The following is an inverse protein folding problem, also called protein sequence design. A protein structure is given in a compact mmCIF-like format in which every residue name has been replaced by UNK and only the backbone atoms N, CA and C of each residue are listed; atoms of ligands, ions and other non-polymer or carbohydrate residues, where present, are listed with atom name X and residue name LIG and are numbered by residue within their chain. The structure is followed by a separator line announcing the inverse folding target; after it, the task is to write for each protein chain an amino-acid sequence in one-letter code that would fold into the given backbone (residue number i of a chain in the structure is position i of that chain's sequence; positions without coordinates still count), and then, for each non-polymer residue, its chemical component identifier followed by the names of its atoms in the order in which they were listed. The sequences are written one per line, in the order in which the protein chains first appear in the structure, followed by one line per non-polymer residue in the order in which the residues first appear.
data_IF_393747265901
#
_entry.id   IF_393747265901
#
_cell.length_a   1.000
_cell.length_b   1.000
_cell.length_c   1.000
_cell.angle_alpha   90.00
_cell.angle_beta   90.00
_cell.angle_gamma   90.00
#
_symmetry.space_group_name_H-M   'P 1'
#
loop_
_entity.id
_entity.type
_entity.pdbx_description
1 polymer ?
#
# COMPACT_ATOMS: atom_id res chain seq x y z
N UNK A 1 13.84 27.84 43.28
CA UNK A 1 13.81 26.26 43.10
C UNK A 1 12.19 25.81 42.54
N UNK A 2 12.23 25.72 41.01
CA UNK A 2 11.49 25.52 40.32
C UNK A 2 11.50 23.96 40.30
N UNK A 3 9.78 23.52 40.32
CA UNK A 3 9.25 22.26 40.33
C UNK A 3 9.32 21.89 38.90
N UNK A 4 10.66 20.75 38.49
CA UNK A 4 10.06 20.02 37.04
C UNK A 4 8.84 19.47 36.43
N UNK A 5 8.13 19.66 35.89
CA UNK A 5 6.83 19.12 35.34
C UNK A 5 6.87 18.18 35.16
N UNK A 6 6.62 17.19 35.63
CA UNK A 6 6.64 15.82 34.51
C UNK A 6 6.01 15.80 33.11
N UNK A 7 6.42 15.27 32.13
CA UNK A 7 5.13 15.58 30.94
C UNK A 7 4.71 14.04 30.98
N UNK A 8 3.44 13.78 31.01
CA UNK A 8 2.78 12.09 30.73
C UNK A 8 3.73 11.47 29.77
N UNK A 9 4.16 10.13 29.79
CA UNK A 9 4.61 9.65 28.91
C UNK A 9 3.22 8.80 28.35
N UNK A 10 3.14 8.98 26.90
CA UNK A 10 2.16 8.82 26.18
C UNK A 10 2.18 6.80 25.90
N UNK A 11 1.65 6.39 26.93
CA UNK A 11 1.49 4.95 27.05
C UNK A 11 1.17 3.92 26.16
N UNK A 12 -0.16 4.77 25.26
CA UNK A 12 -0.36 4.37 23.82
C UNK A 12 0.93 3.80 23.07
N UNK A 13 2.30 4.41 23.07
CA UNK A 13 3.13 3.76 21.75
C UNK A 13 3.87 2.59 22.75
N UNK A 14 3.83 2.19 23.84
CA UNK A 14 4.33 1.37 24.54
C UNK A 14 3.44 -0.21 24.37
N UNK A 15 2.40 0.42 24.37
CA UNK A 15 1.56 -1.00 23.89
C UNK A 15 1.34 -1.74 22.45
N UNK A 16 1.70 -0.84 21.35
CA UNK A 16 1.89 -1.39 20.20
C UNK A 16 3.25 -2.17 19.67
N UNK A 17 4.64 -1.58 20.84
CA UNK A 17 5.68 -2.26 20.80
C UNK A 17 6.24 -3.66 21.89
N UNK A 18 4.48 -4.24 22.04
CA UNK A 18 4.79 -5.73 22.83
C UNK A 18 4.58 -6.90 21.63
N UNK A 19 5.62 -7.23 20.99
CA UNK A 19 5.66 -8.58 19.91
C UNK A 19 4.70 -9.52 21.20
N UNK A 20 3.22 -9.98 19.97
CA UNK A 20 2.55 -11.14 20.38
C UNK A 20 3.33 -12.47 21.33
N UNK A 21 2.84 -12.86 22.15
CA UNK A 21 3.85 -13.67 22.82
C UNK A 21 3.65 -15.09 21.45
N UNK A 22 2.63 -15.82 20.79
CA UNK A 22 2.71 -16.35 20.17
C UNK A 22 3.87 -16.24 19.18
N UNK A 23 4.71 -15.25 18.86
CA UNK A 23 5.83 -15.23 17.84
C UNK A 23 7.18 -15.35 18.60
N UNK A 24 6.81 -15.73 19.80
CA UNK A 24 7.94 -15.98 21.03
C UNK A 24 9.12 -17.46 20.98
N UNK A 25 8.42 -18.33 20.44
CA UNK A 25 8.47 -19.72 19.79
C UNK A 25 9.77 -20.40 19.31
N UNK A 26 10.38 -19.09 18.30
CA UNK A 26 11.73 -19.65 17.81
C UNK A 26 12.45 -19.53 18.89
N UNK A 27 13.12 -20.24 18.87
CA UNK A 27 14.29 -20.22 20.10
C UNK A 27 15.13 -18.85 19.61
N UNK A 28 16.03 -17.70 19.77
CA UNK A 28 16.48 -17.07 19.50
C UNK A 28 17.89 -17.22 20.94
N UNK A 29 19.37 -17.66 20.21
CA UNK A 29 20.12 -17.64 21.34
C UNK A 29 20.39 -16.08 21.37
N UNK A 30 20.57 -16.12 22.89
CA UNK A 30 20.87 -14.30 23.09
C UNK A 30 22.62 -14.27 23.35
N UNK A 31 22.62 -13.75 21.92
CA UNK A 31 24.39 -12.96 21.58
C UNK A 31 23.98 -11.99 22.11
N UNK A 32 24.56 -10.97 23.31
CA UNK A 32 24.41 -9.94 23.40
C UNK A 32 24.75 -8.94 22.21
N UNK A 33 24.35 -7.99 22.59
CA UNK A 33 23.91 -6.59 21.68
C UNK A 33 25.59 -6.06 21.44
N UNK A 34 26.11 -6.38 20.17
CA UNK A 34 27.19 -6.29 19.32
C UNK A 34 27.41 -4.62 19.35
N UNK A 35 26.39 -3.63 19.57
CA UNK A 35 27.03 -2.22 18.80
C UNK A 35 26.57 -1.47 20.30
N UNK A 36 26.05 -1.89 21.15
CA UNK A 36 25.16 -0.89 22.40
C UNK A 36 25.31 -1.14 23.94
N UNK A 37 26.16 -2.07 24.06
CA UNK A 37 26.85 -2.34 25.62
C UNK A 37 28.39 -2.81 25.98
N UNK A 38 29.55 -2.36 24.90
CA UNK A 38 30.58 -2.48 25.10
C UNK A 38 31.00 -0.82 25.75
N UNK A 39 31.66 -0.35 26.90
CA UNK A 39 32.53 0.12 26.89
C UNK A 39 33.61 0.37 26.50
N UNK A 40 34.26 1.45 26.05
CA UNK A 40 35.43 1.29 25.26
C UNK A 40 36.30 0.71 24.32
N UNK A 41 35.47 -0.21 23.73
CA UNK A 41 36.24 -0.45 21.84
C UNK A 41 35.32 0.40 21.25
N UNK A 42 36.46 1.06 20.38
CA UNK A 42 36.82 1.76 19.00
C UNK A 42 35.75 1.31 18.48
N UNK A 43 34.42 1.56 17.78
CA UNK A 43 33.82 0.94 16.71
C UNK A 43 34.53 1.72 15.49
N UNK A 44 35.13 0.75 14.53
CA UNK A 44 35.66 0.66 13.26
C UNK A 44 34.71 0.24 11.80
N UNK A 45 35.16 0.33 11.26
CA UNK A 45 34.33 -0.01 9.70
C UNK A 45 34.22 -1.51 9.66
N UNK A 46 35.47 -2.01 9.89
CA UNK A 46 35.92 -3.32 9.91
C UNK A 46 35.26 -4.34 10.56
N UNK A 47 34.98 -3.77 11.79
CA UNK A 47 34.15 -4.56 13.04
C UNK A 47 32.82 -4.32 12.49
N UNK A 48 32.08 -3.49 11.86
CA UNK A 48 30.66 -2.88 11.33
C UNK A 48 30.45 -4.13 9.83
N UNK A 49 31.49 -4.13 9.05
CA UNK A 49 31.12 -4.77 7.76
C UNK A 49 31.28 -6.28 8.26
N UNK A 50 32.16 -7.12 9.31
CA UNK A 50 32.01 -8.22 9.71
C UNK A 50 30.67 -8.84 9.96
N UNK A 51 30.19 -7.82 10.94
CA UNK A 51 28.72 -8.14 11.90
C UNK A 51 27.92 -8.27 11.23
N UNK A 52 28.00 -7.50 9.76
CA UNK A 52 26.72 -7.60 8.53
C UNK A 52 27.00 -8.83 7.72
N UNK A 53 25.62 -8.88 7.05
CA UNK A 53 25.53 -9.57 5.61
C UNK A 53 26.67 -9.42 4.56
N UNK A 54 26.82 -9.75 4.06
CA UNK A 54 27.84 -9.83 3.02
C UNK A 54 27.07 -8.80 1.72
N UNK A 55 25.80 -9.54 1.12
CA UNK A 55 25.14 -8.39 0.79
C UNK A 55 24.73 -7.05 0.92
N UNK A 56 24.84 -6.55 2.27
CA UNK A 56 25.06 -5.43 2.67
C UNK A 56 25.63 -4.72 2.82
N UNK A 57 27.18 -5.36 2.63
CA UNK A 57 28.48 -4.97 2.91
C UNK A 57 28.97 -3.14 2.16
N UNK A 58 28.57 -3.72 0.98
CA UNK A 58 28.52 -2.42 -0.20
C UNK A 58 27.55 -1.24 0.10
N UNK A 59 26.64 -1.45 0.41
CA UNK A 59 25.64 -0.22 1.04
C UNK A 59 26.04 0.08 2.32
N UNK A 60 26.37 -0.81 3.37
CA UNK A 60 27.12 -0.12 4.75
C UNK A 60 28.16 0.80 4.49
N UNK A 61 29.28 0.53 3.72
CA UNK A 61 30.42 1.50 3.42
C UNK A 61 29.91 2.93 3.18
N UNK A 62 29.16 2.62 1.89
CA UNK A 62 28.30 3.60 1.16
C UNK A 62 27.70 5.13 2.57
N UNK A 63 27.52 3.77 3.47
CA UNK A 63 26.45 4.56 4.48
C UNK A 63 27.36 5.25 5.09
N UNK A 64 28.69 4.42 5.81
CA UNK A 64 30.00 5.07 6.50
C UNK A 64 30.43 6.28 5.80
N UNK A 65 30.60 6.84 4.42
CA UNK A 65 31.08 7.50 3.92
C UNK A 65 30.32 8.72 3.94
N UNK A 66 28.69 8.94 3.29
CA UNK A 66 28.11 10.04 3.54
C UNK A 66 27.46 10.24 4.94
N UNK A 67 26.71 9.13 6.08
CA UNK A 67 26.74 9.22 7.26
C UNK A 67 27.22 9.47 8.18
N UNK A 68 28.25 8.88 8.07
CA UNK A 68 29.21 8.32 9.33
C UNK A 68 28.72 6.92 9.85
N UNK A 69 30.20 6.54 10.58
CA UNK A 69 30.00 4.93 11.17
C UNK A 69 29.21 4.78 12.12
N UNK A 70 28.90 6.09 12.90
CA UNK A 70 27.93 5.34 14.07
C UNK A 70 26.06 5.81 13.60
N UNK A 71 26.00 6.00 12.67
CA UNK A 71 24.48 6.12 11.82
C UNK A 71 24.57 4.81 11.07
N UNK A 72 25.31 4.14 10.33
CA UNK A 72 25.70 3.23 10.08
C UNK A 72 25.46 1.96 10.58
N UNK A 73 26.41 2.23 11.54
CA UNK A 73 26.07 0.93 12.32
C UNK A 73 24.40 0.21 12.81
N UNK A 74 24.12 1.99 13.07
CA UNK A 74 22.59 1.85 13.89
C UNK A 74 21.65 1.84 12.88
N UNK A 75 21.99 1.47 11.65
CA UNK A 75 20.76 1.01 10.90
C UNK A 75 20.32 -0.53 10.62
N UNK A 76 22.02 -1.15 11.49
CA UNK A 76 21.80 -2.53 11.60
C UNK A 76 21.79 -2.93 13.33
N UNK A 77 21.24 -2.39 13.76
CA UNK A 77 21.72 -2.29 15.15
C UNK A 77 20.21 -3.52 15.86
N UNK A 78 20.32 -4.32 16.37
CA UNK A 78 19.19 -5.09 16.92
C UNK A 78 18.03 -4.51 17.95
N UNK A 79 18.79 -2.79 18.44
CA UNK A 79 18.42 -2.24 19.19
C UNK A 79 17.13 -1.38 18.56
N UNK A 80 15.88 -1.20 18.74
CA UNK A 80 15.35 -0.70 17.69
C UNK A 80 14.78 1.04 18.07
N UNK A 81 15.51 1.65 19.16
CA UNK A 81 15.64 3.32 19.34
C UNK A 81 17.48 3.37 18.38
N UNK A 82 18.45 2.48 18.08
CA UNK A 82 18.87 2.81 17.11
C UNK A 82 18.89 3.24 15.57
N UNK A 83 17.64 1.80 15.44
CA UNK A 83 17.39 1.66 14.26
C UNK A 83 16.79 3.26 13.22
N UNK A 84 15.48 3.17 14.57
CA UNK A 84 14.88 4.83 14.39
C UNK A 84 15.88 5.96 14.70
N UNK A 85 16.39 6.40 15.03
CA UNK A 85 17.32 7.32 15.77
C UNK A 85 18.20 7.03 14.19
N UNK A 86 18.75 6.41 13.69
CA UNK A 86 19.58 6.52 12.35
C UNK A 86 18.75 6.87 11.14
N UNK A 87 17.61 6.21 11.27
CA UNK A 87 16.83 7.16 10.04
C UNK A 87 16.06 8.62 10.32
N UNK A 88 16.32 9.26 11.46
CA UNK A 88 16.24 10.69 11.77
C UNK A 88 17.53 11.57 11.68
N UNK A 89 18.50 11.08 11.77
CA UNK A 89 19.75 11.63 11.62
C UNK A 89 20.55 11.27 9.77
N UNK A 90 19.88 10.46 9.11
CA UNK A 90 19.91 10.57 7.65
C UNK A 90 18.62 11.40 7.47
N UNK A 91 17.58 11.48 7.85
CA UNK A 91 16.92 12.72 7.32
C UNK A 91 17.43 14.03 7.78
N UNK A 92 18.06 14.38 9.02
CA UNK A 92 18.55 15.58 9.13
C UNK A 92 19.99 15.52 8.22
N UNK A 93 20.56 14.55 7.79
CA UNK A 93 21.72 14.56 6.92
C UNK A 93 21.50 15.46 5.44
N UNK A 94 20.44 14.45 4.95
CA UNK A 94 19.45 15.18 3.86
C UNK A 94 18.92 16.61 3.63
N UNK A 95 18.54 16.84 4.68
CA UNK A 95 18.18 18.34 5.07
C UNK A 95 19.62 19.35 5.32
N UNK A 96 20.24 19.03 5.60
CA UNK A 96 21.40 19.77 5.98
C UNK A 96 22.35 19.89 5.26
N UNK A 97 23.13 18.64 4.49
CA UNK A 97 24.19 18.42 3.62
C UNK A 97 23.59 18.27 1.95
N UNK A 98 22.93 18.75 1.83
CA UNK A 98 21.92 19.25 0.17
C UNK A 98 23.36 19.53 -0.75
N UNK A 99 23.85 20.23 -0.33
CA UNK A 99 24.60 21.39 -1.13
C UNK A 99 25.96 20.69 -1.11
N UNK A 100 26.67 19.59 -0.46
CA UNK A 100 28.29 18.62 -0.08
C UNK A 100 28.07 17.56 -0.99
N UNK A 101 27.10 17.03 -1.29
CA UNK A 101 27.15 15.79 -1.76
C UNK A 101 26.20 15.92 -3.47
N UNK A 102 26.75 15.27 -3.95
CA UNK A 102 25.41 14.71 -5.50
C UNK A 102 24.10 14.37 -4.85
N UNK A 103 23.54 14.78 -4.99
CA UNK A 103 22.16 14.61 -4.47
C UNK A 103 21.44 13.17 -5.05
N UNK A 104 22.03 12.71 -6.29
CA UNK A 104 21.60 11.01 -6.28
C UNK A 104 22.63 10.24 -6.03
N UNK A 105 23.62 10.19 -5.50
CA UNK A 105 24.41 9.40 -4.61
C UNK A 105 24.18 9.59 -3.18
N UNK A 106 24.05 10.33 -2.50
CA UNK A 106 23.07 10.48 -1.17
C UNK A 106 21.95 9.88 -1.21
N UNK A 107 21.02 9.92 -2.54
CA UNK A 107 20.14 9.12 -2.40
C UNK A 107 20.07 7.39 -2.32
N UNK A 108 20.22 7.50 -3.18
CA UNK A 108 21.05 5.61 -3.59
C UNK A 108 21.65 5.21 -2.33
N UNK A 109 22.29 5.73 -1.88
CA UNK A 109 22.93 5.52 -0.06
C UNK A 109 21.69 5.71 0.89
N UNK A 110 21.02 6.32 0.97
CA UNK A 110 19.46 6.30 2.01
C UNK A 110 18.52 5.46 1.58
N UNK A 111 18.39 4.73 0.02
CA UNK A 111 17.64 4.19 -0.19
C UNK A 111 17.72 2.59 0.62
N UNK A 112 18.79 1.52 0.42
CA UNK A 112 18.59 0.29 1.20
C UNK A 112 18.34 1.17 2.95
N UNK A 113 18.52 1.57 3.30
CA UNK A 113 18.48 2.01 4.99
C UNK A 113 16.74 2.33 4.97
N UNK A 114 16.44 3.28 3.77
CA UNK A 114 14.57 3.11 4.32
C UNK A 114 13.70 1.76 3.96
N UNK A 115 14.35 1.31 2.71
CA UNK A 115 13.45 -0.10 2.62
C UNK A 115 13.85 -1.25 3.39
N UNK A 116 14.59 -0.61 4.70
CA UNK A 116 15.13 -1.86 5.60
C UNK A 116 14.22 -1.80 6.72
N UNK A 117 13.76 -0.08 6.87
CA UNK A 117 13.65 0.50 7.59
C UNK A 117 11.40 0.35 7.26
N UNK A 118 11.31 0.51 6.23
CA UNK A 118 9.65 -0.03 5.63
C UNK A 118 9.63 -1.80 6.30
N UNK A 119 10.04 -2.59 6.12
CA UNK A 119 10.41 -3.98 6.39
C UNK A 119 10.77 -4.25 7.66
N UNK A 120 10.84 -2.97 8.59
CA UNK A 120 10.72 -3.22 10.18
C UNK A 120 9.90 -3.99 10.91
N UNK A 121 9.78 -4.94 11.61
CA UNK A 121 8.22 -5.46 12.39
C UNK A 121 8.03 -4.37 13.45
N UNK A 122 8.55 -3.33 13.66
CA UNK A 122 8.10 -2.14 14.93
C UNK A 122 8.10 -0.99 13.92
N UNK A 123 6.55 -0.48 14.61
CA UNK A 123 5.74 0.64 13.91
C UNK A 123 6.43 1.61 13.82
N UNK A 124 7.31 2.15 15.05
CA UNK A 124 8.44 3.32 14.96
C UNK A 124 9.20 3.29 13.89
N UNK A 125 10.14 2.46 14.07
CA UNK A 125 11.04 2.32 13.31
C UNK A 125 10.69 2.67 11.58
N UNK A 126 9.35 2.20 11.25
CA UNK A 126 8.37 1.84 10.00
C UNK A 126 7.83 3.35 9.62
N UNK A 127 7.48 3.97 10.97
CA UNK A 127 6.89 5.27 10.66
C UNK A 127 7.92 6.31 10.43
N UNK A 128 8.93 6.11 11.21
CA UNK A 128 10.44 7.09 10.93
C UNK A 128 10.39 6.74 9.03
N UNK A 129 10.83 5.60 8.74
CA UNK A 129 11.27 5.32 7.65
C UNK A 129 10.38 5.88 6.45
N UNK A 130 9.43 5.57 6.71
CA UNK A 130 7.97 6.23 5.98
C UNK A 130 7.82 8.09 5.82
N UNK A 131 8.40 8.29 7.08
CA UNK A 131 8.37 9.96 7.20
C UNK A 131 9.28 10.30 6.76
N UNK A 132 11.06 9.62 6.76
CA UNK A 132 12.49 9.84 5.30
C UNK A 132 11.54 9.39 4.30
N UNK A 133 10.92 8.51 3.77
CA UNK A 133 10.37 8.70 2.31
C UNK A 133 9.42 9.67 1.91
N UNK A 134 8.61 10.25 2.64
CA UNK A 134 8.05 11.62 2.70
C UNK A 134 8.63 12.50 2.45
N UNK A 135 9.32 13.12 3.33
CA UNK A 135 10.13 13.96 3.50
C UNK A 135 11.51 14.12 2.13
N UNK A 136 11.70 13.08 1.92
CA UNK A 136 12.30 13.45 0.15
C UNK A 136 11.27 13.69 -0.60
N UNK A 137 10.93 15.00 -1.13
CA UNK A 137 9.74 15.46 -1.59
C UNK A 137 10.06 15.00 -3.12
N UNK A 138 10.79 14.06 -3.52
CA UNK A 138 11.27 13.48 -4.50
C UNK A 138 10.59 12.31 -5.03
N UNK A 139 10.34 11.82 -3.75
CA UNK A 139 9.62 9.77 -3.42
C UNK A 139 8.54 10.15 -3.48
N UNK A 140 7.68 11.15 -2.83
CA UNK A 140 5.92 11.33 -3.02
C UNK A 140 5.44 12.00 -3.89
N UNK A 141 5.45 13.40 -4.23
CA UNK A 141 5.03 13.59 -5.54
C UNK A 141 5.75 12.99 -6.42
N UNK A 142 7.00 13.01 -6.65
CA UNK A 142 8.06 12.91 -7.89
C UNK A 142 8.26 11.18 -7.69
N UNK A 143 8.24 10.22 -7.45
CA UNK A 143 8.12 8.60 -7.10
C UNK A 143 6.32 8.52 -7.17
N UNK A 144 5.39 9.06 -6.65
CA UNK A 144 3.94 8.67 -6.84
C UNK A 144 3.62 8.98 -8.51
N UNK A 145 3.70 10.54 -8.87
CA UNK A 145 4.14 11.28 -10.35
C UNK A 145 4.95 10.61 -10.85
N UNK A 146 6.39 9.98 -10.74
CA UNK A 146 6.77 9.21 -11.87
C UNK A 146 6.30 7.61 -11.81
N UNK A 147 6.21 7.22 -10.92
CA UNK A 147 5.27 5.50 -11.05
C UNK A 147 4.06 6.40 -12.14
N UNK A 148 3.28 7.58 -11.84
CA UNK A 148 2.28 7.90 -12.21
C UNK A 148 2.17 8.57 -13.79
N UNK A 149 3.69 8.84 -13.91
CA UNK A 149 4.50 9.26 -15.34
C UNK A 149 4.79 7.72 -16.22
N UNK A 150 5.44 7.30 -14.92
CA UNK A 150 5.64 5.46 -16.19
C UNK A 150 4.46 4.65 -16.18
N UNK A 151 3.38 5.04 -15.65
CA UNK A 151 2.25 4.45 -15.66
C UNK A 151 1.46 4.41 -16.91
N UNK A 152 1.75 6.72 -16.66
CA UNK A 152 1.05 7.30 -18.36
C UNK A 152 1.39 7.43 -19.50
N UNK A 153 3.33 7.19 -19.43
CA UNK A 153 4.05 7.72 -20.24
C UNK A 153 4.58 6.37 -20.97
N UNK A 154 4.54 5.28 -19.85
CA UNK A 154 5.17 3.95 -21.11
C UNK A 154 3.78 2.54 -20.29
N UNK A 155 3.02 2.54 -21.25
CA UNK A 155 1.94 1.75 -21.62
C UNK A 155 2.00 0.42 -20.83
N UNK A 156 3.40 0.01 -21.36
CA UNK A 156 3.83 -1.39 -21.50
C UNK A 156 4.47 -1.83 -19.55
N UNK A 157 5.07 -0.94 -19.55
CA UNK A 157 5.37 -0.68 -17.61
C UNK A 157 3.88 -0.73 -16.94
N UNK A 158 3.28 -0.16 -17.17
CA UNK A 158 1.82 0.10 -16.50
C UNK A 158 1.38 -1.70 -16.56
N UNK A 159 0.76 -1.73 -17.83
CA UNK A 159 1.06 -3.10 -18.05
C UNK A 159 1.38 -4.06 -17.12
N UNK A 160 2.61 -4.40 -17.01
CA UNK A 160 3.64 -5.31 -16.64
C UNK A 160 3.02 -5.19 -15.09
N UNK A 161 3.02 -4.05 -14.50
CA UNK A 161 2.59 -3.41 -12.87
C UNK A 161 1.23 -4.13 -12.65
N UNK A 162 0.58 -3.84 -13.54
CA UNK A 162 -0.87 -4.51 -13.05
C UNK A 162 -1.17 -5.94 -13.56
N UNK A 163 -0.34 -6.37 -14.48
CA UNK A 163 -0.05 -7.62 -14.49
C UNK A 163 -0.07 -8.38 -13.53
N UNK A 164 0.76 -7.32 -12.40
CA UNK A 164 2.05 -8.49 -11.01
C UNK A 164 0.78 -8.73 -10.00
N UNK A 165 -0.08 -6.71 -9.71
CA UNK A 165 -1.20 -6.73 -8.51
C UNK A 165 -2.38 -7.66 -9.18
N UNK A 166 -2.81 -7.96 -10.60
CA UNK A 166 -3.85 -8.79 -10.72
C UNK A 166 -3.52 -10.45 -10.99
N UNK A 167 -2.64 -10.60 -10.38
CA UNK A 167 -2.03 -12.24 -10.04
C UNK A 167 -3.32 -12.79 -9.21
N UNK A 168 -3.70 -13.86 -9.23
CA UNK A 168 -4.52 -14.91 -8.01
C UNK A 168 -4.09 -14.83 -6.51
N UNK A 169 -4.75 -14.48 -5.19
CA UNK A 169 -4.17 -13.80 -4.67
C UNK A 169 -3.85 -15.55 -3.38
N UNK A 170 -2.30 -15.50 -3.03
CA UNK A 170 -2.02 -17.14 -2.62
C UNK A 170 -2.83 -17.26 -1.31
N UNK A 171 -3.72 -18.24 -1.56
CA UNK A 171 -4.99 -18.68 -0.78
C UNK A 171 -3.87 -19.39 0.46
N UNK A 172 -2.56 -20.34 0.45
CA UNK A 172 -1.72 -20.94 1.36
C UNK A 172 -0.80 -20.30 2.13
N UNK A 173 -0.75 -18.86 2.38
CA UNK A 173 0.24 -18.02 3.18
C UNK A 173 0.20 -16.75 2.72
N UNK A 174 -0.99 -16.17 2.08
CA UNK A 174 -1.28 -14.45 1.53
C UNK A 174 -1.67 -14.03 3.61
N UNK A 175 -1.18 -12.46 3.67
CA UNK A 175 -1.93 -11.86 4.65
C UNK A 175 -3.00 -11.40 3.71
N UNK A 176 -4.12 -11.73 4.53
CA UNK A 176 -5.55 -10.17 4.47
C UNK A 176 -5.25 -9.01 3.97
N UNK A 177 -4.08 -8.55 4.87
CA UNK A 177 -3.86 -7.29 4.97
C UNK A 177 -3.16 -7.14 3.36
N UNK A 178 -2.77 -7.44 2.93
CA UNK A 178 -1.33 -7.86 1.58
C UNK A 178 -2.74 -7.76 0.51
N UNK A 179 -3.60 -8.63 0.99
CA UNK A 179 -4.45 -8.91 -0.36
C UNK A 179 -5.42 -7.85 -0.21
N UNK A 180 -5.65 -7.45 0.95
CA UNK A 180 -6.64 -5.87 1.02
C UNK A 180 -5.73 -4.84 0.06
N UNK A 181 -4.67 -4.73 0.41
CA UNK A 181 -3.74 -3.48 -0.40
C UNK A 181 -3.44 -4.24 -1.46
N UNK A 182 -3.69 -5.05 -2.07
CA UNK A 182 -3.53 -5.47 -3.39
C UNK A 182 -4.85 -5.12 -4.31
N UNK A 183 -5.88 -5.23 -3.31
CA UNK A 183 -7.08 -5.07 -4.31
C UNK A 183 -7.07 -3.24 -4.56
N UNK A 184 -7.08 -2.49 -3.25
CA UNK A 184 -7.08 -1.35 -2.98
C UNK A 184 -6.42 -0.66 -4.29
N UNK A 185 -4.69 -0.98 -4.74
CA UNK A 185 -3.85 -0.51 -5.64
C UNK A 185 -4.62 -0.41 -6.77
N UNK A 186 -5.22 -2.32 -7.23
CA UNK A 186 -5.75 -2.45 -8.26
C UNK A 186 -6.81 -1.27 -8.55
N UNK A 187 -7.77 -1.22 -7.30
CA UNK A 187 -8.96 -0.29 -7.75
C UNK A 187 -8.70 0.82 -7.93
N UNK A 188 -7.50 1.30 -7.44
CA UNK A 188 -7.45 3.00 -7.40
C UNK A 188 -6.31 3.32 -9.35
N UNK A 189 -5.73 2.15 -9.42
CA UNK A 189 -5.00 2.26 -10.84
C UNK A 189 -6.26 1.77 -12.00
N UNK A 190 -7.37 1.19 -12.40
CA UNK A 190 -7.93 0.95 -12.82
C UNK A 190 -8.90 2.54 -12.98
N UNK A 191 -9.15 3.62 -11.84
CA UNK A 191 -9.76 4.64 -12.06
C UNK A 191 -9.31 5.43 -12.15
N UNK A 192 -7.47 5.44 -12.11
CA UNK A 192 -6.19 6.23 -12.45
C UNK A 192 -6.07 6.59 -13.84
N UNK A 193 -6.71 5.16 -14.90
CA UNK A 193 -6.51 5.27 -16.15
C UNK A 193 -7.10 4.69 -16.71
N UNK A 194 -8.47 5.15 -16.35
CA UNK A 194 -9.71 4.97 -16.50
C UNK A 194 -10.23 3.83 -17.65
N UNK A 195 -9.42 2.47 -17.12
CA UNK A 195 -9.54 1.27 -17.36
C UNK A 195 -11.24 0.96 -17.53
N UNK A 196 -11.74 0.27 -18.69
CA UNK A 196 -11.19 -0.09 -19.91
C UNK A 196 -10.62 0.01 -20.51
N UNK A 197 -9.29 -0.06 -21.18
CA UNK A 197 -8.55 0.59 -22.35
C UNK A 197 -7.71 -0.22 -23.24
N UNK A 198 -6.85 0.11 -23.75
CA UNK A 198 -5.64 -0.21 -24.62
C UNK A 198 -4.64 -1.30 -23.84
N UNK A 199 -4.55 -0.65 -22.43
CA UNK A 199 -3.30 -0.98 -21.63
C UNK A 199 -4.16 -2.51 -20.87
N UNK A 200 -5.28 -1.80 -20.27
CA UNK A 200 -6.12 -3.06 -19.60
C UNK A 200 -7.24 -3.00 -19.99
N UNK A 201 -7.58 -4.47 -20.41
CA UNK A 201 -9.17 -5.12 -21.23
C UNK A 201 -9.47 -5.41 -19.44
N UNK A 202 -11.06 -5.53 -20.19
CA UNK A 202 -12.36 -5.84 -19.34
C UNK A 202 -11.96 -7.15 -18.86
N UNK A 203 -11.42 -8.17 -19.88
CA UNK A 203 -11.39 -9.62 -19.04
C UNK A 203 -10.61 -9.41 -18.02
N UNK A 204 -9.55 -9.03 -18.19
CA UNK A 204 -8.48 -8.79 -16.94
C UNK A 204 -8.99 -8.23 -15.98
N UNK A 205 -9.68 -7.35 -15.41
CA UNK A 205 -10.10 -6.93 -14.61
C UNK A 205 -11.34 -7.87 -14.05
N UNK A 206 -12.28 -8.02 -14.98
CA UNK A 206 -12.94 -9.50 -14.44
C UNK A 206 -12.75 -10.48 -13.48
N UNK A 207 -11.17 -11.11 -14.71
CA UNK A 207 -11.07 -12.69 -14.06
C UNK A 207 -10.20 -12.01 -12.55
N UNK A 208 -9.79 -10.90 -12.36
CA UNK A 208 -9.16 -10.25 -10.79
C UNK A 208 -10.50 -9.85 -9.80
N UNK A 209 -11.10 -9.24 -10.66
CA UNK A 209 -12.60 -8.96 -9.64
C UNK A 209 -13.59 -10.60 -8.90
N UNK A 210 -13.22 -11.88 -10.01
CA UNK A 210 -14.11 -12.37 -9.76
C UNK A 210 -13.14 -13.60 -8.71
N UNK A 211 -12.08 -13.31 -8.52
CA UNK A 211 -10.58 -13.90 -7.37
C UNK A 211 -11.48 -13.17 -6.67
N UNK A 212 -11.32 -11.54 -6.16
CA UNK A 212 -11.77 -11.24 -5.12
C UNK A 212 -12.55 -11.46 -4.71
N UNK A 213 -13.74 -11.86 -5.20
CA UNK A 213 -15.09 -12.31 -4.96
C UNK A 213 -15.57 -13.71 -4.33
N UNK A 214 -14.17 -14.40 -4.80
CA UNK A 214 -14.05 -16.05 -3.82
C UNK A 214 -13.66 -15.59 -2.53
N UNK A 215 -13.04 -14.62 -2.54
CA UNK A 215 -11.96 -14.48 -1.28
C UNK A 215 -12.84 -14.21 0.30
N UNK A 216 -12.09 -14.79 1.13
CA UNK A 216 -12.38 -14.98 2.30
C UNK A 216 -12.85 -13.46 3.37
N UNK A 217 -11.95 -12.57 3.10
CA UNK A 217 -12.48 -11.34 3.07
C UNK A 217 -13.32 -10.36 2.75
N UNK A 218 -14.37 -9.58 3.61
CA UNK A 218 -15.53 -9.00 2.87
C UNK A 218 -15.12 -7.50 2.26
N UNK A 219 -13.84 -6.68 2.45
CA UNK A 219 -13.64 -5.82 2.09
C UNK A 219 -13.14 -6.26 0.76
N UNK A 220 -11.99 -6.98 0.54
CA UNK A 220 -11.47 -7.49 -0.67
C UNK A 220 -13.00 -8.08 -1.45
N UNK A 221 -13.62 -8.66 -1.29
CA UNK A 221 -15.06 -9.01 -1.99
C UNK A 221 -16.10 -7.70 -2.29
N UNK A 222 -16.09 -6.82 -1.55
CA UNK A 222 -16.81 -5.48 -1.76
C UNK A 222 -16.12 -4.94 -3.25
N UNK A 223 -14.59 -4.67 -2.87
CA UNK A 223 -13.62 -4.30 -3.78
C UNK A 223 -13.83 -4.90 -5.39
N UNK A 224 -14.01 -6.52 -5.22
CA UNK A 224 -13.96 -6.93 -6.74
C UNK A 224 -15.02 -6.97 -7.38
N UNK A 225 -16.74 -7.06 -6.22
CA UNK A 225 -17.55 -6.38 -6.85
C UNK A 225 -17.81 -5.25 -7.44
N UNK A 226 -16.98 -4.45 -6.65
CA UNK A 226 -17.21 -3.03 -7.50
C UNK A 226 -16.30 -3.17 -8.54
N UNK A 227 -15.18 -3.26 -8.90
CA UNK A 227 -14.51 -3.43 -10.28
C UNK A 227 -15.39 -3.85 -11.13
N UNK A 228 -16.14 -5.16 -11.50
CA UNK A 228 -16.96 -5.40 -11.99
C UNK A 228 -17.70 -4.13 -12.35
N UNK A 229 -18.58 -3.44 -12.05
CA UNK A 229 -19.55 -2.87 -11.86
C UNK A 229 -19.21 -1.62 -12.71
N UNK A 230 -17.68 -1.12 -12.41
CA UNK A 230 -17.40 0.34 -12.87
C UNK A 230 -16.77 0.14 -14.17
N UNK A 231 -16.32 -1.39 -14.55
CA UNK A 231 -15.86 -1.70 -15.88
C UNK A 231 -17.03 -2.32 -16.95
N UNK A 232 -18.29 -2.48 -16.18
CA UNK A 232 -19.34 -2.86 -16.76
C UNK A 232 -20.58 -1.26 -17.24
N UNK A 233 -20.09 -0.33 -16.46
CA UNK A 233 -20.66 0.75 -17.06
C UNK A 233 -20.10 1.62 -17.84
N UNK A 234 -18.69 1.16 -17.98
CA UNK A 234 -17.50 1.70 -19.17
C UNK A 234 -17.50 1.22 -20.12
N UNK A 235 -17.30 -0.11 -20.10
CA UNK A 235 -16.75 -0.97 -21.66
C UNK A 235 -17.50 -1.89 -22.03
N UNK A 236 -17.34 -3.12 -22.78
CA UNK A 236 -18.61 -3.76 -23.37
C UNK A 236 -19.21 -4.33 -22.26
N UNK A 237 -20.05 -4.54 -22.11
CA UNK A 237 -21.66 -5.18 -21.20
C UNK A 237 -21.60 -6.65 -21.96
N UNK A 238 -21.34 -6.70 -23.11
CA UNK A 238 -21.73 -8.18 -24.11
C UNK A 238 -20.56 -9.24 -23.30
N UNK A 239 -19.34 -8.55 -23.70
CA UNK A 239 -18.62 -9.33 -23.34
C UNK A 239 -18.00 -9.54 -22.00
N UNK A 240 -18.73 -8.68 -21.17
CA UNK A 240 -18.20 -8.99 -19.69
C UNK A 240 -19.71 -9.93 -19.37
N UNK A 241 -20.82 -10.10 -19.79
CA UNK A 241 -21.29 -10.64 -19.12
C UNK A 241 -21.11 -12.37 -19.62
N UNK A 242 -20.65 -11.81 -21.26
CA UNK A 242 -19.23 -14.00 -21.44
C UNK A 242 -18.42 -14.19 -20.47
N UNK A 243 -17.83 -13.21 -19.38
CA UNK A 243 -16.72 -13.60 -18.93
C UNK A 243 -16.92 -13.84 -17.23
N UNK A 244 -18.39 -13.57 -17.15
CA UNK A 244 -18.88 -13.48 -15.65
C UNK A 244 -19.21 -15.09 -15.69
N UNK A 245 -18.67 -15.68 -14.29
CA UNK A 245 -19.64 -16.82 -13.81
C UNK A 245 -21.28 -16.96 -14.69
N UNK A 246 -21.98 -17.92 -14.38
CA UNK A 246 -23.04 -18.05 -15.14
C UNK A 246 -23.92 -17.74 -13.65
N UNK A 247 -24.69 -16.49 -13.72
CA UNK A 247 -25.16 -15.97 -12.31
C UNK A 247 -26.42 -15.99 -12.16
N UNK A 248 -27.19 -16.58 -13.16
CA UNK A 248 -28.71 -16.48 -12.81
C UNK A 248 -28.96 -17.94 -12.05
N UNK A 249 -27.66 -19.11 -12.03
CA UNK A 249 -28.05 -20.35 -11.55
C UNK A 249 -27.16 -20.34 -10.41
N UNK A 250 -26.36 -18.99 -10.06
CA UNK A 250 -25.48 -19.52 -9.34
C UNK A 250 -25.76 -19.32 -7.68
N UNK A 251 -25.59 -20.72 -6.71
CA UNK A 251 -25.86 -20.58 -5.69
C UNK A 251 -25.31 -19.55 -4.95
N UNK A 252 -23.70 -18.99 -5.02
CA UNK A 252 -23.17 -17.70 -4.07
C UNK A 252 -24.39 -16.80 -4.51
N UNK A 253 -24.53 -16.33 -3.33
CA UNK A 253 -25.58 -15.13 -3.04
C UNK A 253 -24.62 -13.27 -3.26
N UNK A 254 -23.66 -13.52 -3.68
CA UNK A 254 -22.41 -12.77 -4.22
C UNK A 254 -22.54 -12.10 -5.40
N UNK A 255 -22.89 -13.45 -6.21
CA UNK A 255 -22.95 -13.40 -7.35
C UNK A 255 -24.16 -13.51 -7.75
N UNK A 256 -25.15 -13.77 -7.61
CA UNK A 256 -26.47 -13.13 -7.66
C UNK A 256 -26.79 -11.76 -6.92
N UNK A 257 -26.40 -11.22 -6.07
CA UNK A 257 -26.21 -9.81 -5.94
C UNK A 257 -26.09 -8.80 -7.17
N UNK A 258 -24.67 -9.24 -7.24
CA UNK A 258 -23.79 -8.36 -8.85
C UNK A 258 -24.85 -8.91 -9.98
N UNK A 259 -25.31 -9.52 -10.48
CA UNK A 259 -26.19 -9.51 -11.31
C UNK A 259 -27.49 -9.12 -11.49
N UNK A 260 -28.18 -8.84 -10.22
CA UNK A 260 -29.25 -7.87 -10.11
C UNK A 260 -28.79 -6.33 -9.93
N UNK A 261 -27.50 -6.01 -9.94
CA UNK A 261 -27.05 -4.58 -10.03
C UNK A 261 -26.82 -3.93 -11.47
N UNK A 262 -25.87 -5.36 -12.38
CA UNK A 262 -25.93 -5.72 -13.85
C UNK A 262 -26.94 -5.33 -14.30
N UNK A 263 -28.18 -5.91 -14.17
CA UNK A 263 -29.96 -5.50 -14.49
C UNK A 263 -30.16 -4.36 -14.01
N UNK A 264 -29.87 -3.87 -12.85
CA UNK A 264 -30.68 -2.51 -12.56
C UNK A 264 -29.46 -1.24 -13.67
N UNK A 265 -28.36 -1.41 -14.00
CA UNK A 265 -27.54 -0.46 -15.14
C UNK A 265 -28.29 -0.35 -15.98
N UNK A 266 -28.58 -1.71 -16.83
CA UNK A 266 -28.96 -1.77 -17.78
C UNK A 266 -30.48 -0.88 -17.95
N UNK A 267 -31.28 -1.29 -16.94
CA UNK A 267 -32.51 -0.84 -16.79
C UNK A 267 -31.99 0.78 -16.70
N UNK A 268 -31.49 1.30 -16.07
CA UNK A 268 -31.49 2.41 -16.23
C UNK A 268 -31.01 3.21 -17.34
N UNK A 269 -29.93 2.68 -17.52
CA UNK A 269 -29.41 3.31 -19.23
C UNK A 269 -30.51 3.24 -20.62
N UNK A 270 -31.08 1.85 -20.15
CA UNK A 270 -32.43 1.79 -21.26
C UNK A 270 -33.42 3.21 -20.84
N UNK A 271 -33.67 3.06 -19.48
CA UNK A 271 -35.18 4.53 -19.11
C UNK A 271 -33.93 6.22 -19.53
N UNK A 272 -32.61 6.14 -19.17
CA UNK A 272 -32.71 7.31 -19.60
C UNK A 272 -32.50 7.76 -21.30
N UNK A 273 -31.94 6.63 -22.15
CA UNK A 273 -32.43 6.67 -23.90
C UNK A 273 -33.71 6.97 -24.01
N UNK A 274 -34.51 6.41 -23.32
CA UNK A 274 -36.08 6.82 -23.52
C UNK A 274 -36.32 7.82 -23.36
N UNK A 275 -35.85 8.63 -22.30
CA UNK A 275 -36.47 10.00 -21.59
C UNK A 275 -35.41 10.63 -22.19
N UNK A 276 -34.05 10.76 -23.02
CA UNK A 276 -33.46 11.81 -23.70
C UNK A 276 -32.49 12.75 -22.89
N UNK A 277 -32.59 12.94 -21.42
CA UNK A 277 -31.67 13.49 -20.25
C UNK A 277 -30.36 12.23 -20.17
N UNK A 278 -29.59 12.70 -20.57
CA UNK A 278 -28.44 12.06 -20.24
C UNK A 278 -27.67 12.84 -19.77
N UNK A 279 -27.22 13.25 -18.54
CA UNK A 279 -26.49 14.10 -17.86
C UNK A 279 -24.76 13.17 -16.95
N UNK A 280 -24.00 12.83 -17.67
CA UNK A 280 -23.34 11.70 -17.22
C UNK A 280 -22.34 12.12 -15.67
N UNK A 281 -22.52 14.10 -15.63
CA UNK A 281 -21.77 14.56 -14.69
C UNK A 281 -22.53 14.24 -13.30
N UNK A 282 -24.19 14.05 -12.86
CA UNK A 282 -24.65 13.88 -11.64
C UNK A 282 -24.25 12.45 -11.04
N UNK A 283 -24.39 11.20 -12.32
CA UNK A 283 -24.09 9.85 -11.17
C UNK A 283 -23.16 9.77 -10.81
N UNK A 284 -21.82 10.32 -11.06
CA UNK A 284 -20.99 10.58 -10.22
C UNK A 284 -20.31 11.26 -8.95
N UNK A 285 -21.38 12.11 -8.84
CA UNK A 285 -21.22 12.91 -7.64
C UNK A 285 -22.07 11.98 -6.38
N UNK A 286 -23.07 11.31 -6.84
CA UNK A 286 -23.72 10.48 -6.17
C UNK A 286 -23.61 9.27 -5.59
N UNK A 287 -22.61 9.00 -6.59
CA UNK A 287 -21.70 6.97 -6.19
C UNK A 287 -20.77 7.71 -5.24
N UNK A 288 -19.80 8.69 -5.45
CA UNK A 288 -18.52 8.88 -4.49
C UNK A 288 -18.93 9.37 -3.46
N UNK A 289 -20.01 10.37 -2.84
CA UNK A 289 -20.47 10.09 -1.47
C UNK A 289 -21.25 9.45 -1.05
N UNK A 290 -21.58 8.23 -1.32
CA UNK A 290 -22.28 7.04 -0.56
C UNK A 290 -21.08 5.88 0.10
N UNK A 291 -19.46 6.32 -0.13
CA UNK A 291 -19.22 5.64 0.79
C UNK A 291 -18.47 6.27 2.55
N UNK A 292 -19.15 7.09 2.82
CA UNK A 292 -18.77 7.91 4.12
C UNK A 292 -20.22 7.30 4.89
N UNK A 293 -21.75 7.13 4.17
CA UNK A 293 -22.34 6.72 5.46
C UNK A 293 -22.66 5.00 5.09
N UNK A 294 -22.57 3.98 5.99
CA UNK A 294 -23.21 2.81 5.91
C UNK A 294 -24.85 2.57 5.87
N UNK A 295 -25.14 2.16 4.64
CA UNK A 295 -26.41 1.50 4.64
C UNK A 295 -27.56 2.44 4.27
N UNK A 296 -27.79 2.76 3.14
CA UNK A 296 -29.80 3.18 3.09
C UNK A 296 -29.99 2.74 1.42
N UNK A 297 -30.49 1.63 1.19
CA UNK A 297 -31.53 1.40 -0.18
C UNK A 297 -32.50 0.80 1.05
N UNK A 298 -33.03 1.69 1.87
CA UNK A 298 -34.26 1.30 2.32
C UNK A 298 -35.29 2.85 2.62
N UNK A 299 -35.38 3.22 1.71
CA UNK A 299 -36.18 3.85 1.04
C UNK A 299 -37.09 4.75 -0.16
N UNK A 300 -37.37 4.56 -1.24
CA UNK A 300 -37.42 4.38 -2.40
C UNK A 300 -38.79 3.82 -3.18
N UNK A 301 -40.04 3.84 -1.93
CA UNK A 301 -41.09 3.06 -2.12
C UNK A 301 -42.43 3.82 -1.83
N UNK A 302 -42.36 5.26 -0.69
CA UNK A 302 -43.06 6.23 -1.11
C UNK A 302 -43.41 7.04 -1.02
N UNK A 303 -43.35 7.86 -2.62
CA UNK A 303 -43.59 8.59 -3.05
C UNK A 303 -43.94 9.09 -4.13
N UNK A 304 -44.52 8.21 -4.85
CA UNK A 304 -45.80 7.97 -6.23
C UNK A 304 -46.97 7.27 -6.28
N UNK A 305 -48.07 7.56 -5.00
CA UNK A 305 -49.38 7.84 -5.45
C UNK A 305 -49.73 9.24 -4.83
N UNK A 306 -49.75 10.63 -5.94
CA UNK A 306 -51.09 11.68 -5.40
C UNK A 306 -50.72 11.66 -7.16
#
# INVERSE_FOLDING_TARGET
MEPLTRQPINKFYEKENQILPTIAKKKHDNKEDTFSNAGDEILTEEKLLNAINPVDRAYASQAVAHFGLETAANIYSKNWQNRRDALKEIKSTLKNNSAKYNPQSLLNTALPAIVKGLSDQLFNVYAEALDLLKYDGRFTPATHDTINELIRGNSEMAMLYMQKFMQPFNMSGGSVRSDQGKAKIVWNAVHMLKAPNSIISEKQICKFGNNCMNHTDSEVRNIGKNLILYVYMKGDRTAIRKTLPKGESSTNHLVRNLYAELDRIDDLVLFQRVEGKYNEKLFYENASLNQDQGNVFGNARNGFLA
#
